data_IF_941344734502
#
_entry.id   IF_941344734502
#
_cell.length_a   1.000
_cell.length_b   1.000
_cell.length_c   1.000
_cell.angle_alpha   90.00
_cell.angle_beta   90.00
_cell.angle_gamma   90.00
#
_symmetry.space_group_name_H-M   'P 1'
#
loop_
_entity.id
_entity.type
_entity.pdbx_description
1 polymer ?
#
# COMPACT_ATOMS: atom_id res chain seq x y z
N UNK A 1 -21.74 -7.39 37.31
CA UNK A 1 -20.45 -7.68 37.50
C UNK A 1 -20.15 -7.17 35.64
N UNK A 2 -18.57 -5.97 35.64
CA UNK A 2 -18.37 -5.63 34.89
C UNK A 2 -17.34 -6.04 33.59
N UNK A 3 -17.13 -6.28 32.43
CA UNK A 3 -15.87 -6.57 31.92
C UNK A 3 -14.87 -5.59 32.08
N UNK A 4 -13.92 -6.18 32.39
CA UNK A 4 -12.41 -5.47 32.22
C UNK A 4 -11.83 -5.10 31.06
N UNK A 5 -12.62 -4.44 30.53
CA UNK A 5 -11.74 -3.26 29.19
C UNK A 5 -9.70 -3.94 29.53
N UNK A 6 -9.23 -4.77 29.06
CA UNK A 6 -8.01 -4.85 28.78
C UNK A 6 -7.75 -3.86 27.80
N UNK A 7 -6.37 -2.96 28.21
CA UNK A 7 -6.08 -2.18 27.29
C UNK A 7 -5.57 -3.20 26.49
N UNK A 8 -5.37 -3.18 25.27
CA UNK A 8 -4.18 -4.03 24.30
C UNK A 8 -3.31 -3.15 24.03
N UNK A 9 -2.08 -3.11 24.96
CA UNK A 9 -0.78 -2.22 24.60
C UNK A 9 -0.28 -3.14 23.78
N UNK A 10 -0.15 -2.75 22.51
CA UNK A 10 0.37 -3.28 21.42
C UNK A 10 1.93 -2.53 22.17
N UNK A 11 2.95 -3.18 22.06
CA UNK A 11 4.03 -2.81 21.92
C UNK A 11 4.57 -1.61 20.69
N UNK A 12 4.78 -0.12 20.80
CA UNK A 12 5.20 0.17 19.87
C UNK A 12 6.84 -0.19 19.54
N UNK A 13 7.22 -1.56 18.74
CA UNK A 13 8.16 -1.79 18.45
C UNK A 13 8.83 -0.54 17.45
N UNK A 14 9.89 -0.25 17.85
CA UNK A 14 10.63 1.27 16.42
C UNK A 14 10.27 -0.04 15.29
N UNK A 15 9.66 0.57 14.12
CA UNK A 15 9.50 -0.29 12.89
C UNK A 15 11.15 -0.51 12.27
N UNK A 16 10.84 -2.25 12.52
CA UNK A 16 12.31 -2.64 12.01
C UNK A 16 12.10 -2.12 10.42
N UNK A 17 13.86 -2.38 9.71
CA UNK A 17 13.95 -1.67 8.60
C UNK A 17 13.49 -2.33 7.23
N UNK A 18 13.21 -3.66 7.71
CA UNK A 18 12.35 -4.05 6.50
C UNK A 18 10.72 -3.66 6.73
N UNK A 19 9.97 -3.07 7.39
CA UNK A 19 9.00 -2.35 7.91
C UNK A 19 8.82 -0.72 7.25
N UNK A 20 9.96 -0.25 7.17
CA UNK A 20 10.54 0.80 6.50
C UNK A 20 10.63 0.60 5.29
N UNK A 21 11.61 -0.12 5.07
CA UNK A 21 11.69 -0.30 3.32
C UNK A 21 10.44 -0.36 2.55
N UNK A 22 9.50 -1.24 3.30
CA UNK A 22 7.96 -2.00 2.59
C UNK A 22 7.24 -0.75 2.61
N UNK A 23 7.17 -0.10 3.18
CA UNK A 23 6.61 1.25 3.63
C UNK A 23 7.09 1.73 2.31
N UNK A 24 8.20 2.17 1.91
CA UNK A 24 8.50 2.81 1.42
C UNK A 24 8.22 2.41 -0.40
N UNK A 25 8.47 1.02 -0.47
CA UNK A 25 8.33 0.73 -1.81
C UNK A 25 6.40 1.00 -1.96
N UNK A 26 5.74 0.53 -1.01
CA UNK A 26 4.43 0.89 -1.17
C UNK A 26 3.60 2.14 -2.02
N UNK A 27 4.81 3.65 -1.13
CA UNK A 27 4.14 4.64 -1.17
C UNK A 27 5.13 5.01 -2.93
N UNK A 28 6.61 4.30 -3.40
CA UNK A 28 6.99 4.20 -4.25
C UNK A 28 6.41 3.32 -6.05
N UNK A 29 5.33 2.57 -5.38
CA UNK A 29 4.53 2.09 -6.48
C UNK A 29 3.28 2.98 -6.41
N UNK A 30 2.70 3.71 -5.10
CA UNK A 30 1.61 4.75 -4.98
C UNK A 30 2.12 5.49 -6.33
N UNK A 31 2.55 6.54 -5.93
CA UNK A 31 3.42 7.24 -6.92
C UNK A 31 3.30 7.34 -8.67
N UNK A 32 4.19 5.94 -8.74
CA UNK A 32 3.86 5.70 -10.25
C UNK A 32 2.35 5.17 -10.66
N UNK A 33 1.57 4.67 -9.84
CA UNK A 33 0.06 4.55 -10.12
C UNK A 33 -0.41 5.67 -10.35
N UNK A 34 -0.30 6.96 -9.91
CA UNK A 34 -0.72 8.30 -10.15
C UNK A 34 0.32 9.05 -11.34
N UNK A 35 1.37 8.52 -11.91
CA UNK A 35 2.18 9.26 -12.80
C UNK A 35 1.73 9.19 -14.28
N UNK A 36 1.81 7.29 -14.11
CA UNK A 36 1.03 6.65 -15.33
C UNK A 36 -0.59 6.87 -15.36
N UNK A 37 -1.18 7.24 -14.46
CA UNK A 37 -2.62 7.75 -14.51
C UNK A 37 -2.87 8.99 -14.99
N UNK A 38 -1.74 9.97 -14.76
CA UNK A 38 -1.79 11.40 -15.46
C UNK A 38 -1.50 11.70 -17.09
N UNK A 39 -0.72 10.52 -17.15
CA UNK A 39 -0.40 10.31 -18.93
C UNK A 39 -1.71 9.90 -19.35
N UNK A 40 -1.81 11.26 -20.63
CA UNK A 40 -3.03 11.29 -21.23
C UNK A 40 -2.99 10.32 -22.36
N UNK A 41 -2.43 8.97 -22.77
CA UNK A 41 -2.50 8.01 -23.07
C UNK A 41 -2.92 6.90 -22.45
N UNK A 42 -3.46 7.04 -21.42
CA UNK A 42 -4.38 5.86 -20.61
C UNK A 42 -5.90 6.39 -20.66
N UNK A 43 -6.31 5.14 -21.15
CA UNK A 43 -7.89 5.15 -21.17
C UNK A 43 -8.40 5.92 -19.87
N UNK A 44 -9.67 6.72 -20.31
CA UNK A 44 -10.11 7.27 -18.78
C UNK A 44 -10.70 6.03 -17.78
N UNK A 45 -11.18 4.74 -18.00
CA UNK A 45 -11.24 3.81 -17.21
C UNK A 45 -10.26 3.58 -16.21
N UNK A 46 -8.96 2.67 -16.67
CA UNK A 46 -7.75 2.63 -15.95
C UNK A 46 -7.43 3.91 -15.42
N UNK A 47 -7.18 5.13 -15.97
CA UNK A 47 -6.80 6.24 -14.97
C UNK A 47 -7.65 6.32 -13.92
N UNK A 48 -9.09 6.26 -13.66
CA UNK A 48 -9.87 6.29 -12.41
C UNK A 48 -9.11 5.28 -11.42
N UNK A 49 -9.41 3.89 -12.35
CA UNK A 49 -8.86 2.74 -11.30
C UNK A 49 -7.65 2.66 -10.87
N UNK A 50 -6.05 3.18 -11.66
CA UNK A 50 -5.06 3.59 -11.24
C UNK A 50 -4.93 4.51 -9.74
N UNK A 51 -5.64 5.72 -10.17
CA UNK A 51 -5.81 6.82 -9.11
C UNK A 51 -6.57 6.33 -7.56
N UNK A 52 -7.44 5.20 -7.89
CA UNK A 52 -7.92 4.19 -6.86
C UNK A 52 -7.06 3.40 -6.31
N UNK A 53 -6.40 2.79 -6.81
CA UNK A 53 -5.64 1.82 -6.47
C UNK A 53 -3.99 2.18 -6.06
N UNK A 54 -3.51 3.11 -6.30
CA UNK A 54 -2.99 4.32 -5.70
C UNK A 54 -3.02 4.95 -4.40
N UNK A 55 -4.60 5.22 -3.95
CA UNK A 55 -4.92 5.59 -2.89
C UNK A 55 -4.99 4.10 -1.94
N UNK A 56 -5.50 3.20 -2.14
CA UNK A 56 -5.19 1.84 -1.61
C UNK A 56 -3.74 1.74 -1.05
N UNK A 57 -3.29 1.67 -2.04
CA UNK A 57 -1.45 1.40 -1.85
C UNK A 57 -1.05 2.01 -0.69
N UNK A 58 -1.10 3.64 -0.91
CA UNK A 58 -0.68 4.30 0.30
C UNK A 58 -1.49 4.24 1.81
N UNK A 59 -2.56 3.59 1.95
CA UNK A 59 -3.64 2.85 2.93
C UNK A 59 -2.86 1.30 3.32
N UNK A 60 -2.28 0.57 3.18
CA UNK A 60 -1.93 -0.42 2.50
C UNK A 60 0.17 0.04 3.27
N UNK A 61 0.22 0.78 2.94
CA UNK A 61 1.86 1.06 3.39
C UNK A 61 1.66 1.61 4.52
N UNK A 62 0.17 1.72 5.18
CA UNK A 62 -0.35 2.51 6.85
C UNK A 62 -0.08 1.45 7.64
N UNK A 63 -0.96 0.13 6.86
CA UNK A 63 -0.98 -1.28 7.22
C UNK A 63 0.31 -2.19 7.88
N UNK A 64 1.19 -1.80 7.58
CA UNK A 64 2.29 -2.44 6.93
C UNK A 64 3.09 -1.58 8.58
N UNK A 65 2.94 -0.09 8.79
CA UNK A 65 3.68 0.76 9.69
C UNK A 65 3.44 0.12 10.84
N UNK A 66 1.97 0.06 11.20
CA UNK A 66 1.13 -0.15 12.26
C UNK A 66 1.20 -1.70 12.27
N UNK A 67 1.74 -2.80 11.95
CA UNK A 67 1.91 -4.00 11.84
C UNK A 67 0.87 -4.86 11.56
N UNK A 68 -0.30 -4.22 11.48
CA UNK A 68 -1.40 -4.67 10.92
C UNK A 68 -1.43 -5.93 9.79
N UNK A 69 -0.28 -5.56 8.87
CA UNK A 69 -0.27 -6.08 7.48
C UNK A 69 1.45 -6.78 7.79
N UNK A 70 1.14 -8.31 7.96
CA UNK A 70 2.81 -8.60 7.71
C UNK A 70 3.73 -8.33 6.59
N UNK A 71 5.08 -8.65 5.83
CA UNK A 71 5.40 -7.98 4.57
C UNK A 71 5.52 -9.42 3.74
N UNK A 72 5.06 -10.48 3.63
CA UNK A 72 4.28 -11.09 2.30
C UNK A 72 3.44 -10.81 2.35
N UNK A 73 2.24 -10.21 2.80
CA UNK A 73 1.07 -9.54 2.04
C UNK A 73 1.49 -8.24 1.57
N UNK A 74 2.06 -7.51 2.14
CA UNK A 74 2.67 -6.56 1.55
C UNK A 74 3.76 -6.51 -0.04
N UNK A 75 4.55 -7.92 0.16
CA UNK A 75 5.46 -8.06 -1.22
C UNK A 75 4.20 -8.48 -2.26
N UNK A 76 2.88 -9.29 -1.55
CA UNK A 76 2.12 -9.86 -2.76
C UNK A 76 1.11 -8.38 -3.07
N UNK A 77 0.37 -7.66 -2.29
CA UNK A 77 0.67 -6.37 -3.04
C UNK A 77 1.00 -5.81 -3.67
N UNK A 78 2.69 -5.22 -3.58
CA UNK A 78 3.50 -4.96 -4.59
C UNK A 78 3.33 -5.72 -6.07
N UNK A 79 3.33 -6.78 -6.11
CA UNK A 79 3.54 -8.00 -6.93
C UNK A 79 2.36 -7.41 -7.70
N UNK A 80 1.19 -7.72 -7.76
CA UNK A 80 0.66 -7.19 -8.25
C UNK A 80 -0.17 -5.87 -8.84
N UNK A 81 0.36 -4.84 -7.71
CA UNK A 81 0.06 -3.62 -8.01
C UNK A 81 1.00 -3.00 -9.42
N UNK A 82 2.35 -3.80 -9.41
CA UNK A 82 3.49 -3.34 -10.69
C UNK A 82 3.09 -4.57 -11.78
N UNK A 83 2.15 -5.42 -11.52
CA UNK A 83 1.69 -5.74 -12.81
C UNK A 83 0.32 -5.20 -13.36
N UNK A 84 -0.46 -4.49 -12.54
CA UNK A 84 -1.62 -3.69 -12.87
C UNK A 84 -0.93 -2.52 -13.39
N UNK A 85 0.38 -2.11 -13.02
CA UNK A 85 0.94 -0.70 -13.70
C UNK A 85 1.65 -0.91 -15.08
N UNK A 86 2.43 -2.17 -15.65
CA UNK A 86 2.53 -3.04 -16.34
C UNK A 86 1.74 -2.84 -17.62
N UNK A 87 0.64 -3.43 -17.10
CA UNK A 87 -0.56 -3.54 -17.83
C UNK A 87 -0.93 -2.70 -18.40
N UNK A 88 -1.15 -1.73 -18.11
CA UNK A 88 -1.77 0.05 -18.84
C UNK A 88 -0.71 0.79 -19.15
N UNK A 89 0.65 0.61 -19.19
CA UNK A 89 1.73 1.12 -19.37
C UNK A 89 2.25 0.55 -20.96
N UNK A 90 1.92 -0.31 -21.46
CA UNK A 90 2.03 -1.58 -22.46
C UNK A 90 0.85 -1.28 -23.54
#
# INVERSE_FOLDING_TARGET
>A
MAPKHAYVTTPKTRPEWSTVSMHTALHDLAKRMFDTADNLSVHRSDRALLKFAAAQTISAASLVTCGHWDIDTARAWLDAGDAAVARVSA
#
